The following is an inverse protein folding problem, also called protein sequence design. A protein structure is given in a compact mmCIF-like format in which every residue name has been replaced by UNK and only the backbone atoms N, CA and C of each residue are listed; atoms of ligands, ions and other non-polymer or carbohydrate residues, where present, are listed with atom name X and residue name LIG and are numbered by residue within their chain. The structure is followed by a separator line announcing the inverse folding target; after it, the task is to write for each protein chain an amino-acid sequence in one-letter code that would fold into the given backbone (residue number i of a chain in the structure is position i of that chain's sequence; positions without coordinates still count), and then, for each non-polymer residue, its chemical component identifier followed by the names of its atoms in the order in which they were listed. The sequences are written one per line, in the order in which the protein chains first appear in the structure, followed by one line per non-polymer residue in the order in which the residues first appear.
data_IF_553344411877
#
_entry.id   IF_553344411877
#
_cell.length_a   1.000
_cell.length_b   1.000
_cell.length_c   1.000
_cell.angle_alpha   90.00
_cell.angle_beta   90.00
_cell.angle_gamma   90.00
#
_symmetry.space_group_name_H-M   'P 1'
#
loop_
_entity.id
_entity.type
_entity.pdbx_description
1 polymer ?
#
# COMPACT_ATOMS: atom_id res chain seq x y z
N UNK A 1 4.05 20.48 28.17
CA UNK A 1 3.42 19.32 27.71
C UNK A 1 4.29 19.13 26.72
N UNK A 2 5.09 17.51 26.52
CA UNK A 2 5.46 16.94 25.55
C UNK A 2 4.72 16.37 24.37
N UNK A 3 5.00 16.46 23.52
CA UNK A 3 4.23 16.06 21.48
C UNK A 3 4.91 14.46 21.70
N UNK A 4 5.02 13.68 22.95
CA UNK A 4 5.23 12.18 22.98
C UNK A 4 3.89 11.57 22.85
N UNK A 5 3.21 11.17 21.41
CA UNK A 5 2.69 10.46 21.08
C UNK A 5 2.23 10.28 19.10
N UNK A 6 2.95 11.40 18.99
CA UNK A 6 3.08 10.72 16.99
C UNK A 6 4.11 9.59 17.03
N UNK A 7 3.54 7.93 17.41
CA UNK A 7 4.42 7.03 16.80
C UNK A 7 5.13 7.33 15.37
N UNK A 8 6.37 6.80 15.82
CA UNK A 8 6.87 7.41 14.48
C UNK A 8 6.54 6.05 13.82
N UNK A 9 5.75 6.72 12.74
CA UNK A 9 5.50 5.60 11.62
C UNK A 9 6.43 5.36 11.07
N UNK A 10 6.41 4.29 10.43
CA UNK A 10 7.02 3.20 9.90
C UNK A 10 7.52 3.96 8.21
N UNK A 11 9.15 4.27 8.28
CA UNK A 11 9.47 5.03 6.41
C UNK A 11 8.80 4.35 5.30
N UNK A 12 8.03 4.78 4.91
CA UNK A 12 7.78 3.90 3.42
C UNK A 12 8.81 4.28 1.96
N UNK A 13 8.85 3.18 1.15
CA UNK A 13 9.56 3.83 -0.22
C UNK A 13 8.46 4.80 -0.89
N UNK A 14 8.94 5.53 -1.54
CA UNK A 14 8.15 6.26 -2.51
C UNK A 14 7.01 5.65 -3.69
N UNK A 15 7.93 3.99 -3.63
CA UNK A 15 6.30 2.92 -4.48
C UNK A 15 5.89 2.49 -3.81
N UNK A 16 6.02 1.98 -2.33
CA UNK A 16 4.89 1.90 -1.17
C UNK A 16 4.15 2.86 -1.13
N UNK A 17 4.66 3.94 -0.98
CA UNK A 17 3.63 4.89 -0.70
C UNK A 17 2.23 5.24 -1.83
N UNK A 18 2.85 5.07 -3.31
CA UNK A 18 2.23 4.76 -4.15
C UNK A 18 1.17 3.88 -4.51
N UNK A 19 1.91 2.59 -3.87
CA UNK A 19 0.83 1.26 -4.15
C UNK A 19 -0.18 1.56 -2.64
N UNK A 20 0.27 1.96 -1.53
CA UNK A 20 -0.81 2.41 -0.52
C UNK A 20 -1.85 3.26 -0.81
N UNK A 21 -1.32 4.01 -1.60
CA UNK A 21 -2.81 5.20 -2.17
C UNK A 21 -3.62 4.84 -3.05
N UNK A 22 -2.48 3.80 -3.83
CA UNK A 22 -3.33 3.46 -4.76
C UNK A 22 -4.38 2.23 -4.34
N UNK A 23 -4.42 1.36 -3.33
CA UNK A 23 -5.34 0.59 -2.47
C UNK A 23 -5.87 1.40 -1.96
N UNK A 24 -5.85 2.38 -1.16
CA UNK A 24 -6.57 3.11 -0.86
C UNK A 24 -7.54 3.73 -1.51
N UNK A 25 -7.13 4.18 -2.51
CA UNK A 25 -8.25 4.92 -3.79
C UNK A 25 -9.22 4.10 -4.40
N UNK A 26 -8.50 2.79 -4.88
CA UNK A 26 -9.44 1.68 -4.99
C UNK A 26 -10.51 0.76 -4.14
N UNK A 27 -10.21 0.53 -3.28
CA UNK A 27 -10.90 0.36 -2.11
C UNK A 27 -12.06 1.62 -1.87
N UNK A 28 -11.81 2.84 -1.48
CA UNK A 28 -12.48 3.87 -1.57
C UNK A 28 -14.01 3.77 -2.78
N UNK A 29 -13.36 3.50 -3.95
CA UNK A 29 -14.01 3.59 -5.43
C UNK A 29 -15.39 2.51 -4.97
N UNK A 30 -14.88 1.54 -4.67
CA UNK A 30 -15.22 -0.08 -4.37
C UNK A 30 -14.45 -0.80 -3.02
N UNK A 31 -15.45 -0.70 -2.13
CA UNK A 31 -14.72 -1.70 -0.96
C UNK A 31 -15.08 -2.99 -1.33
N UNK A 32 -14.31 -3.34 -2.23
CA UNK A 32 -13.71 -4.80 -2.60
C UNK A 32 -12.70 -5.53 -2.13
N UNK A 33 -11.34 -6.43 -1.48
CA UNK A 33 -10.34 -6.34 -1.85
C UNK A 33 -9.57 -6.02 -2.88
N UNK A 34 -8.05 -5.10 -2.67
CA UNK A 34 -7.56 -4.94 -4.22
C UNK A 34 -6.29 -5.95 -4.27
N UNK A 35 -6.50 -6.80 -5.36
CA UNK A 35 -5.14 -7.32 -5.46
C UNK A 35 -4.14 -7.05 -6.27
N UNK A 36 -2.72 -7.44 -6.34
CA UNK A 36 -1.70 -6.91 -7.16
C UNK A 36 -2.05 -7.01 -8.38
N UNK A 37 -2.41 -8.06 -8.80
CA UNK A 37 -2.68 -8.09 -10.37
C UNK A 37 -3.55 -7.23 -10.88
N UNK A 38 -4.82 -6.80 -9.74
CA UNK A 38 -5.73 -5.40 -10.15
C UNK A 38 -4.57 -4.25 -10.16
N UNK A 39 -3.80 -3.65 -9.33
CA UNK A 39 -2.89 -2.65 -9.43
C UNK A 39 -2.16 -2.73 -11.12
N UNK A 40 -1.12 -3.99 -10.89
CA UNK A 40 -0.63 -4.31 -11.86
C UNK A 40 -1.29 -3.52 -13.81
N UNK A 41 -2.57 -4.08 -13.81
CA UNK A 41 -3.08 -3.83 -15.10
C UNK A 41 -3.77 -2.74 -15.17
N UNK A 42 -4.11 -1.98 -13.84
CA UNK A 42 -5.08 -0.78 -13.92
C UNK A 42 -4.65 0.49 -13.54
N UNK A 43 -3.47 0.71 -12.52
CA UNK A 43 -2.29 1.71 -12.09
C UNK A 43 -0.88 1.98 -12.62
N UNK A 44 -0.64 1.64 -13.94
CA UNK A 44 0.66 2.00 -14.51
C UNK A 44 2.13 2.34 -13.95
N UNK A 45 2.12 1.25 -12.53
CA UNK A 45 3.13 1.48 -12.01
C UNK A 45 4.66 0.97 -12.53
N UNK A 46 4.62 0.46 -13.87
CA UNK A 46 5.76 -0.29 -14.41
C UNK A 46 7.04 -1.30 -13.83
N UNK A 47 5.89 -1.96 -13.17
CA UNK A 47 6.43 -3.00 -12.23
C UNK A 47 5.45 -4.52 -12.69
N UNK A 48 6.35 -5.58 -12.32
CA UNK A 48 5.34 -6.93 -12.43
C UNK A 48 4.44 -6.96 -10.99
N UNK A 49 3.80 -7.57 -11.13
CA UNK A 49 2.34 -8.03 -10.29
C UNK A 49 3.36 -8.93 -8.77
N UNK A 50 4.33 -9.75 -9.19
CA UNK A 50 5.09 -9.72 -8.47
C UNK A 50 5.79 -8.80 -7.07
N UNK A 51 5.93 -8.08 -8.01
CA UNK A 51 6.95 -6.88 -7.26
C UNK A 51 5.70 -6.39 -5.94
N UNK A 52 4.68 -5.97 -6.89
CA UNK A 52 3.81 -5.30 -6.13
C UNK A 52 2.80 -5.88 -4.67
N UNK A 53 2.54 -7.90 -5.26
CA UNK A 53 3.03 -8.45 -4.07
C UNK A 53 3.37 -8.39 -3.01
N UNK A 54 5.04 -8.40 -3.01
CA UNK A 54 5.74 -8.27 -2.45
C UNK A 54 5.64 -6.50 -1.64
N UNK A 55 5.77 -6.03 -2.01
CA UNK A 55 5.41 -4.53 -1.71
C UNK A 55 3.99 -4.60 -0.87
N UNK A 56 3.13 -4.85 -1.34
CA UNK A 56 1.68 -5.14 -0.32
C UNK A 56 2.14 -6.00 0.99
N UNK A 57 2.86 -7.11 0.83
CA UNK A 57 3.29 -8.11 2.05
C UNK A 57 4.36 -6.92 3.08
N UNK A 58 5.19 -6.57 2.46
CA UNK A 58 5.81 -5.14 3.43
C UNK A 58 4.49 -4.53 4.25
N UNK A 59 3.49 -3.64 3.44
CA UNK A 59 2.71 -3.32 3.99
C UNK A 59 1.77 -3.48 4.98
N UNK A 60 1.85 -4.80 5.03
CA UNK A 60 1.19 -5.85 6.12
C UNK A 60 1.79 -5.99 7.03
N UNK A 61 3.18 -6.27 6.98
CA UNK A 61 3.91 -6.37 7.81
C UNK A 61 4.09 -4.69 9.00
N UNK A 62 3.74 -3.81 8.29
CA UNK A 62 4.00 -2.74 8.75
C UNK A 62 2.73 -2.04 9.54
N UNK A 63 1.37 -2.95 9.21
CA UNK A 63 0.14 -2.33 9.63
C UNK A 63 -0.40 -1.49 9.17
N UNK A 64 -0.31 -1.08 7.52
CA UNK A 64 -1.23 -0.71 7.10
C UNK A 64 -2.17 -0.94 6.28
N UNK A 65 -2.31 -2.39 6.34
CA UNK A 65 -3.00 -3.06 4.96
C UNK A 65 -3.02 -4.72 5.59
N UNK A 66 -4.11 -5.04 5.19
CA UNK A 66 -4.05 -6.61 6.03
C UNK A 66 -4.79 -7.52 4.66
N UNK A 67 -4.32 -8.73 4.17
CA UNK A 67 -4.55 -9.70 3.94
C UNK A 67 -5.51 -10.50 4.02
#
# INVERSE_FOLDING_TARGET
MTPESAENLPELTARQEQILALIIRAYTERPEPVSSKYLAENCDLNVSSATIRNEMAVLDELGYITA
#
